data_IF_432619775400
#
_entry.id   IF_432619775400
#
_cell.length_a   1.000
_cell.length_b   1.000
_cell.length_c   1.000
_cell.angle_alpha   90.00
_cell.angle_beta   90.00
_cell.angle_gamma   90.00
#
_symmetry.space_group_name_H-M   'P 1'
#
loop_
_entity.id
_entity.type
_entity.pdbx_description
1 polymer ?
#
# COMPACT_ATOMS: atom_id res chain seq x y z
N UNK A 1 35.23 -46.21 73.92
CA UNK A 1 35.22 -45.40 74.63
C UNK A 1 34.11 -44.64 72.67
N UNK A 2 33.85 -45.29 71.59
CA UNK A 2 33.53 -44.49 70.76
C UNK A 2 32.42 -45.31 70.24
N UNK A 3 32.49 -46.72 70.90
CA UNK A 3 30.59 -47.45 70.22
C UNK A 3 29.31 -46.82 70.93
N UNK A 4 29.83 -45.98 71.64
CA UNK A 4 28.22 -45.41 72.27
C UNK A 4 27.62 -43.49 71.17
N UNK A 5 28.96 -43.75 69.96
CA UNK A 5 28.52 -42.82 68.74
C UNK A 5 27.97 -43.86 67.56
N UNK A 6 28.29 -44.79 67.32
CA UNK A 6 28.13 -46.29 66.11
C UNK A 6 26.41 -45.98 66.42
N UNK A 7 26.28 -45.72 64.73
CA UNK A 7 24.95 -45.26 64.53
C UNK A 7 24.08 -46.84 63.61
N UNK A 8 23.75 -47.70 63.78
CA UNK A 8 23.83 -49.00 63.26
C UNK A 8 23.58 -49.11 61.63
N UNK A 9 24.09 -49.85 60.91
CA UNK A 9 23.80 -49.76 59.93
C UNK A 9 22.61 -50.06 58.64
N UNK A 10 21.47 -50.02 59.24
CA UNK A 10 20.62 -49.59 58.61
C UNK A 10 20.21 -48.37 58.87
N UNK A 11 20.51 -47.96 59.70
CA UNK A 11 20.31 -46.74 59.78
C UNK A 11 21.19 -45.54 59.36
N UNK A 12 21.94 -45.81 58.42
CA UNK A 12 23.26 -45.50 57.47
C UNK A 12 22.54 -45.70 56.48
N UNK A 13 21.50 -46.26 55.61
CA UNK A 13 20.78 -45.87 54.57
C UNK A 13 19.05 -46.07 54.65
N UNK A 14 18.79 -44.95 53.71
CA UNK A 14 17.32 -44.66 53.72
C UNK A 14 16.57 -46.28 52.57
N UNK A 15 16.11 -46.97 53.24
CA UNK A 15 15.44 -47.95 53.24
C UNK A 15 13.59 -47.95 52.37
N UNK A 16 13.16 -47.93 50.75
CA UNK A 16 11.77 -47.50 50.34
C UNK A 16 11.05 -48.81 50.25
N UNK A 17 10.67 -49.03 51.12
CA UNK A 17 9.88 -50.63 51.20
C UNK A 17 9.13 -51.05 49.59
N UNK A 18 9.43 -51.63 49.28
CA UNK A 18 9.64 -51.52 47.43
C UNK A 18 7.72 -52.17 47.45
N UNK A 19 7.17 -52.72 48.25
CA UNK A 19 5.80 -52.95 48.41
C UNK A 19 4.86 -51.68 48.47
N UNK A 20 5.44 -50.91 49.13
CA UNK A 20 4.81 -49.73 49.25
C UNK A 20 4.31 -48.47 48.05
N UNK A 21 4.90 -49.13 46.72
CA UNK A 21 5.02 -48.12 45.44
C UNK A 21 4.00 -48.33 44.45
N UNK A 22 3.23 -49.70 44.83
CA UNK A 22 2.27 -49.90 43.75
C UNK A 22 2.43 -50.26 42.99
N UNK A 23 3.22 -50.50 42.16
CA UNK A 23 3.23 -50.81 40.88
C UNK A 23 4.68 -51.89 40.77
N UNK A 24 4.93 -52.74 39.93
CA UNK A 24 5.85 -54.11 39.63
C UNK A 24 6.81 -53.46 39.04
N UNK A 25 6.72 -53.05 37.71
CA UNK A 25 8.33 -51.86 36.96
C UNK A 25 7.84 -50.48 36.57
N UNK A 26 8.71 -49.91 36.18
CA UNK A 26 8.50 -48.71 36.07
C UNK A 26 7.58 -48.22 34.69
N UNK A 27 7.67 -49.47 33.76
CA UNK A 27 6.54 -49.80 32.68
C UNK A 27 5.38 -49.28 33.05
N UNK A 28 4.90 -49.72 34.15
CA UNK A 28 3.25 -49.41 34.42
C UNK A 28 3.23 -48.16 35.34
N UNK A 29 3.92 -47.27 35.04
CA UNK A 29 3.66 -45.72 35.64
C UNK A 29 3.21 -45.01 34.55
N UNK A 30 2.02 -44.73 34.54
CA UNK A 30 1.62 -43.68 33.55
C UNK A 30 2.55 -42.60 33.98
N UNK A 31 3.14 -41.95 32.55
CA UNK A 31 3.91 -39.97 33.28
C UNK A 31 3.05 -39.05 33.78
N UNK A 32 3.60 -38.57 34.48
CA UNK A 32 2.79 -37.70 34.70
C UNK A 32 3.58 -36.08 35.24
N UNK A 33 3.41 -35.44 34.26
CA UNK A 33 4.19 -34.30 34.48
C UNK A 33 3.06 -33.50 35.82
N UNK A 34 2.97 -33.88 37.04
CA UNK A 34 2.40 -32.89 38.06
C UNK A 34 3.67 -32.02 38.68
N UNK A 35 3.72 -30.99 38.88
CA UNK A 35 4.83 -30.32 39.25
C UNK A 35 4.32 -30.65 41.28
N UNK A 36 4.76 -31.12 42.06
CA UNK A 36 5.31 -30.95 43.58
C UNK A 36 5.41 -29.92 44.21
N UNK A 37 4.58 -29.34 44.94
CA UNK A 37 5.60 -28.57 46.49
C UNK A 37 5.70 -27.41 45.77
N UNK A 38 4.22 -26.53 44.58
CA UNK A 38 4.80 -25.03 44.49
C UNK A 38 3.38 -24.42 44.47
N UNK A 39 2.17 -24.61 45.18
CA UNK A 39 1.00 -24.54 45.73
C UNK A 39 0.69 -23.03 46.01
N UNK A 40 1.82 -22.80 46.72
CA UNK A 40 1.75 -20.71 47.12
C UNK A 40 1.60 -20.21 45.31
N UNK A 41 3.14 -20.65 44.94
CA UNK A 41 3.86 -19.68 43.72
C UNK A 41 2.14 -20.16 42.34
N UNK A 42 1.84 -21.27 42.34
CA UNK A 42 0.47 -21.21 41.38
C UNK A 42 -0.36 -20.54 42.43
N UNK A 43 -1.21 -20.81 43.25
CA UNK A 43 -2.04 -19.56 43.78
C UNK A 43 -1.77 -18.16 43.50
N UNK A 44 -0.31 -17.38 43.91
CA UNK A 44 0.28 -16.29 43.03
C UNK A 44 0.37 -15.96 41.78
N UNK A 45 0.66 -16.45 41.30
CA UNK A 45 0.62 -16.56 39.40
C UNK A 45 -0.59 -16.79 39.15
N UNK A 46 -1.82 -17.57 39.27
CA UNK A 46 -3.04 -17.63 39.03
C UNK A 46 -3.76 -16.26 39.16
N UNK A 47 -3.85 -15.49 41.03
CA UNK A 47 -4.10 -14.05 40.84
C UNK A 47 -3.57 -12.88 40.16
N UNK A 48 -2.24 -13.33 39.56
CA UNK A 48 -1.98 -11.99 38.93
C UNK A 48 -2.22 -12.60 37.02
N UNK A 49 -2.35 -13.46 36.98
CA UNK A 49 -3.18 -14.06 35.63
C UNK A 49 -5.14 -13.27 35.51
N UNK A 50 -5.20 -13.44 36.63
CA UNK A 50 -6.73 -13.12 36.94
C UNK A 50 -7.06 -11.52 36.60
N UNK A 51 -5.90 -10.93 37.93
CA UNK A 51 -6.36 -9.35 38.49
C UNK A 51 -5.34 -9.21 36.82
N UNK A 52 -6.74 -7.95 36.88
CA UNK A 52 -6.69 -6.60 35.45
C UNK A 52 -5.75 -4.96 35.54
N UNK A 53 -5.29 -5.33 36.99
CA UNK A 53 -5.13 -4.10 37.41
C UNK A 53 -3.78 -3.56 36.57
N UNK A 54 -3.68 -2.54 36.21
CA UNK A 54 -2.78 -1.78 35.59
C UNK A 54 -1.85 -1.82 36.35
N UNK A 55 -0.66 -1.46 35.86
CA UNK A 55 0.83 -1.83 36.30
C UNK A 55 1.38 -3.24 36.86
N UNK A 56 0.56 -4.29 37.08
CA UNK A 56 0.23 -5.37 37.63
C UNK A 56 0.73 -6.47 36.83
N UNK A 57 2.35 -7.03 37.40
CA UNK A 57 3.05 -7.71 36.62
C UNK A 57 3.54 -8.76 37.21
N UNK A 58 3.64 -9.76 37.08
CA UNK A 58 4.51 -11.03 37.77
C UNK A 58 6.04 -11.26 37.47
N UNK A 59 6.74 -11.50 38.84
CA UNK A 59 7.62 -11.93 38.66
C UNK A 59 8.04 -13.51 39.20
N UNK A 60 8.66 -14.32 38.53
CA UNK A 60 8.64 -15.54 39.03
C UNK A 60 10.05 -16.06 39.40
N UNK A 61 10.48 -16.20 40.52
CA UNK A 61 11.47 -16.32 41.17
C UNK A 61 11.60 -18.14 41.57
N UNK A 62 13.07 -18.25 41.21
CA UNK A 62 13.49 -19.89 42.04
C UNK A 62 14.85 -19.93 41.27
N UNK A 63 15.35 -21.16 42.13
CA UNK A 63 16.75 -22.02 41.65
C UNK A 63 16.50 -22.39 40.79
N UNK A 64 17.61 -22.67 39.63
CA UNK A 64 17.91 -23.23 38.42
C UNK A 64 17.18 -24.76 38.82
N UNK A 65 16.86 -25.42 37.72
CA UNK A 65 16.06 -26.71 37.33
C UNK A 65 14.78 -27.12 38.34
N UNK A 66 14.22 -25.94 38.91
CA UNK A 66 12.79 -26.05 39.68
C UNK A 66 12.00 -25.69 38.83
N UNK A 67 11.77 -25.90 37.32
CA UNK A 67 10.88 -25.92 36.73
C UNK A 67 9.76 -24.96 36.19
N UNK A 68 10.64 -23.88 36.18
CA UNK A 68 9.49 -22.52 36.45
C UNK A 68 8.86 -22.45 35.48
N UNK A 69 9.48 -22.33 34.27
CA UNK A 69 8.36 -22.11 32.76
C UNK A 69 7.49 -23.40 32.97
N UNK A 70 7.76 -24.17 32.62
CA UNK A 70 6.83 -25.34 33.05
C UNK A 70 5.49 -25.48 34.06
N UNK A 71 5.81 -24.96 35.49
CA UNK A 71 4.86 -24.37 36.05
C UNK A 71 3.83 -22.79 35.68
N UNK A 72 4.44 -22.35 34.91
CA UNK A 72 3.94 -21.05 34.56
C UNK A 72 3.16 -21.38 32.82
N UNK A 73 4.14 -22.24 31.99
CA UNK A 73 3.06 -23.02 30.85
C UNK A 73 1.50 -23.85 31.48
N UNK A 74 1.98 -24.58 32.44
CA UNK A 74 1.14 -25.28 33.34
C UNK A 74 -0.36 -24.31 33.64
N UNK A 75 0.28 -23.25 34.21
CA UNK A 75 -0.94 -22.94 34.58
C UNK A 75 -1.73 -22.01 33.78
N UNK A 76 -0.87 -21.25 32.42
CA UNK A 76 -1.76 -20.39 31.51
C UNK A 76 -2.61 -21.76 30.30
N UNK A 77 -2.08 -22.96 30.34
CA UNK A 77 -2.68 -23.87 30.11
C UNK A 77 -4.06 -24.11 30.73
N UNK A 78 -4.23 -24.45 32.27
CA UNK A 78 -5.59 -24.62 33.19
C UNK A 78 -6.40 -23.30 32.68
N UNK A 79 -5.82 -22.43 32.98
CA UNK A 79 -6.63 -21.31 33.18
C UNK A 79 -7.18 -20.98 31.89
N UNK A 80 -6.28 -20.51 30.44
CA UNK A 80 -7.09 -20.02 29.67
C UNK A 80 -7.20 -18.90 29.56
N UNK A 81 -6.74 -17.72 30.01
CA UNK A 81 -7.50 -16.42 30.48
C UNK A 81 -8.26 -15.96 28.68
N UNK A 82 -9.41 -15.20 29.23
CA UNK A 82 -9.49 -14.80 28.04
C UNK A 82 -9.15 -13.52 27.69
N UNK A 83 -8.63 -12.96 26.26
CA UNK A 83 -8.51 -11.94 26.05
C UNK A 83 -8.94 -10.31 26.24
N UNK A 84 -8.23 -9.32 26.79
CA UNK A 84 -8.50 -8.25 27.15
C UNK A 84 -8.76 -7.01 25.89
N UNK A 85 -8.18 -7.37 24.95
CA UNK A 85 -8.49 -6.62 24.12
C UNK A 85 -8.24 -7.57 22.83
N UNK A 86 -8.91 -7.22 21.55
CA UNK A 86 -8.95 -8.15 20.65
C UNK A 86 -9.12 -6.70 19.54
N UNK A 87 -8.00 -6.51 18.83
CA UNK A 87 -7.65 -5.06 18.08
C UNK A 87 -7.16 -5.90 16.66
N UNK A 88 -7.39 -5.82 15.31
CA UNK A 88 -6.39 -5.89 14.21
C UNK A 88 -5.65 -4.58 14.10
N UNK A 89 -4.23 -4.28 14.31
CA UNK A 89 -3.73 -3.72 14.02
C UNK A 89 -3.35 -3.42 12.78
N UNK A 90 -3.32 -2.61 11.88
CA UNK A 90 -3.18 -2.42 10.19
C UNK A 90 -2.17 -1.25 9.69
N UNK A 91 -1.08 -1.53 8.61
CA UNK A 91 -0.84 -0.58 8.44
C UNK A 91 -0.97 -0.38 7.07
N UNK A 92 -1.27 0.48 6.87
CA UNK A 92 -1.42 1.35 4.84
C UNK A 92 -0.30 2.50 4.78
N UNK A 93 -0.01 2.48 3.16
CA UNK A 93 0.45 3.54 2.88
C UNK A 93 0.31 4.74 3.39
N UNK A 94 0.94 5.70 3.56
CA UNK A 94 0.65 7.32 3.86
C UNK A 94 0.99 8.18 3.15
N UNK A 95 -0.07 8.49 1.74
CA UNK A 95 -0.04 9.17 0.77
C UNK A 95 1.10 10.60 0.97
N UNK A 96 0.53 10.94 2.27
CA UNK A 96 1.07 12.71 2.75
C UNK A 96 2.56 12.26 3.12
N UNK A 97 3.32 11.10 3.78
CA UNK A 97 4.07 11.19 4.08
C UNK A 97 4.53 9.51 4.51
N UNK A 98 5.15 9.06 2.82
CA UNK A 98 5.46 7.82 2.51
C UNK A 98 6.39 7.21 3.34
N UNK A 99 7.09 7.51 4.00
CA UNK A 99 8.13 7.17 5.44
C UNK A 99 7.42 7.12 6.50
N UNK A 100 6.32 6.66 7.04
CA UNK A 100 5.62 6.69 8.13
C UNK A 100 4.04 6.66 7.89
N UNK A 101 4.35 4.79 7.52
CA UNK A 101 3.45 4.34 7.70
C UNK A 101 1.74 4.62 8.48
N UNK A 102 0.66 4.77 7.82
CA UNK A 102 -0.34 5.09 8.87
C UNK A 102 -0.98 3.91 9.29
N UNK A 103 -1.50 3.87 10.82
CA UNK A 103 -1.89 2.88 12.15
C UNK A 103 -2.94 3.01 11.64
N UNK A 104 -4.22 1.79 10.89
CA UNK A 104 -5.02 1.45 11.56
C UNK A 104 -5.89 0.44 12.11
N UNK A 105 -6.52 0.84 13.53
CA UNK A 105 -7.22 -0.12 14.24
C UNK A 105 -8.60 -0.56 13.96
N UNK A 106 -8.56 -1.89 14.24
CA UNK A 106 -9.96 -2.57 13.69
C UNK A 106 -10.23 -3.23 14.68
N UNK A 107 -11.75 -3.63 14.97
CA UNK A 107 -11.74 -4.77 15.55
C UNK A 107 -11.69 -5.93 15.06
N UNK A 108 -11.17 -7.18 15.95
CA UNK A 108 -10.93 -8.49 15.51
C UNK A 108 -11.85 -9.24 14.03
N UNK A 109 -10.68 -9.35 13.28
CA UNK A 109 -10.90 -10.22 12.13
C UNK A 109 -11.26 -9.16 10.69
N UNK A 110 -11.68 -7.46 11.44
CA UNK A 110 -11.74 -6.48 10.61
C UNK A 110 -10.21 -6.23 9.60
N UNK A 111 -9.17 -6.69 9.77
CA UNK A 111 -8.01 -6.69 9.15
C UNK A 111 -7.98 -7.07 7.88
N UNK A 112 -8.13 -8.59 8.10
CA UNK A 112 -8.25 -9.23 7.19
C UNK A 112 -9.46 -9.15 6.05
N UNK A 113 -10.94 -8.47 6.35
CA UNK A 113 -11.40 -8.19 5.69
C UNK A 113 -11.04 -6.96 4.83
N UNK A 114 -10.41 -6.06 5.48
CA UNK A 114 -10.13 -5.41 4.51
C UNK A 114 -8.66 -5.05 3.89
N UNK A 115 -7.82 -6.41 4.13
CA UNK A 115 -6.49 -6.40 3.31
C UNK A 115 -7.27 -7.02 1.88
N UNK A 116 -8.31 -8.31 2.50
CA UNK A 116 -8.99 -8.76 0.90
C UNK A 116 -9.90 -7.92 0.16
N UNK A 117 -10.63 -6.97 0.42
CA UNK A 117 -11.63 -5.75 -0.24
C UNK A 117 -10.52 -4.61 -0.78
N UNK A 118 -9.03 -4.44 -0.24
CA UNK A 118 -8.32 -3.80 -1.39
C UNK A 118 -7.33 -4.61 -1.87
N UNK A 119 -7.17 -5.81 -2.17
CA UNK A 119 -6.73 -6.83 -3.33
C UNK A 119 -7.65 -6.94 -4.37
N UNK A 120 -9.03 -6.91 -4.03
CA UNK A 120 -10.26 -7.23 -5.03
C UNK A 120 -10.28 -5.85 -5.56
N UNK A 121 -9.92 -4.80 -4.84
CA UNK A 121 -9.82 -3.25 -5.62
C UNK A 121 -8.84 -3.25 -6.30
N UNK A 122 -7.25 -4.10 -6.17
CA UNK A 122 -6.45 -3.97 -7.52
C UNK A 122 -6.88 -4.75 -8.54
N UNK A 123 -7.64 -5.90 -8.24
CA UNK A 123 -7.78 -6.74 -9.54
C UNK A 123 -8.73 -5.92 -9.99
N UNK A 124 -9.58 -5.22 -9.42
CA UNK A 124 -10.60 -4.35 -10.38
C UNK A 124 -10.24 -3.26 -11.31
N UNK A 125 -8.95 -2.67 -10.61
CA UNK A 125 -8.30 -1.16 -11.34
C UNK A 125 -7.84 -2.34 -12.70
N UNK A 126 -7.25 -3.33 -12.50
CA UNK A 126 -6.24 -4.07 -13.90
C UNK A 126 -7.41 -4.42 -14.99
N UNK A 127 -8.27 -5.04 -14.29
CA UNK A 127 -9.28 -6.53 -15.04
C UNK A 127 -10.76 -5.48 -15.31
N UNK A 128 -11.21 -4.80 -15.04
CA UNK A 128 -12.73 -4.75 -14.87
C UNK A 128 -12.16 -2.61 -15.08
N UNK A 129 -11.88 -2.44 -14.47
CA UNK A 129 -11.36 -0.37 -14.81
C UNK A 129 -11.62 0.13 -16.36
N UNK A 130 -10.58 -1.27 -17.16
CA UNK A 130 -10.48 -0.75 -18.71
C UNK A 130 -11.29 -1.01 -19.49
N UNK A 131 -12.29 -1.73 -18.85
CA UNK A 131 -13.23 -2.01 -19.74
C UNK A 131 -14.14 -1.20 -20.14
N UNK A 132 -14.42 -1.08 -18.56
CA UNK A 132 -15.58 0.48 -18.42
C UNK A 132 -15.17 1.30 -18.96
N UNK A 133 -14.19 1.94 -18.93
CA UNK A 133 -13.45 3.05 -19.26
C UNK A 133 -13.55 2.89 -20.91
N UNK A 134 -13.38 2.05 -21.58
CA UNK A 134 -13.72 1.42 -22.82
C UNK A 134 -15.54 1.18 -23.44
N UNK A 135 -16.13 1.44 -22.27
CA UNK A 135 -17.72 1.28 -22.76
C UNK A 135 -18.45 2.70 -23.35
N UNK A 136 -19.39 2.49 -23.61
CA UNK A 136 -20.32 3.02 -24.11
C UNK A 136 -20.38 4.35 -23.73
N UNK A 137 -20.85 4.60 -22.39
CA UNK A 137 -21.11 5.70 -21.47
C UNK A 137 -20.15 6.97 -22.04
N UNK A 138 -18.96 6.89 -21.38
CA UNK A 138 -17.67 7.48 -21.73
C UNK A 138 -17.78 7.81 -23.88
N UNK A 139 -17.55 6.60 -24.02
CA UNK A 139 -17.31 6.65 -25.51
C UNK A 139 -18.82 7.83 -26.29
N UNK A 140 -19.83 7.82 -25.70
CA UNK A 140 -20.80 9.00 -26.00
C UNK A 140 -19.90 10.16 -25.79
N UNK A 141 -19.69 10.33 -24.26
CA UNK A 141 -19.44 11.90 -24.73
C UNK A 141 -17.98 12.23 -24.99
N UNK A 142 -17.07 11.27 -25.09
CA UNK A 142 -15.66 11.76 -26.20
C UNK A 142 -16.32 12.37 -27.16
N UNK A 143 -17.00 11.13 -28.19
CA UNK A 143 -17.95 11.28 -29.51
C UNK A 143 -18.57 13.24 -29.77
N UNK A 144 -19.20 12.99 -28.48
CA UNK A 144 -19.69 14.56 -28.43
C UNK A 144 -18.44 15.69 -28.23
N UNK A 145 -17.99 15.68 -27.55
CA UNK A 145 -17.04 16.64 -27.16
C UNK A 145 -15.55 16.54 -28.91
N UNK A 146 -15.50 15.82 -29.72
CA UNK A 146 -15.10 16.06 -30.84
C UNK A 146 -15.70 16.47 -32.21
N UNK A 147 -17.16 16.15 -32.15
CA UNK A 147 -18.10 16.49 -32.66
C UNK A 147 -18.10 18.35 -32.19
N UNK A 148 -18.10 18.55 -31.41
CA UNK A 148 -17.90 20.19 -30.80
C UNK A 148 -16.62 20.80 -31.26
N UNK A 149 -15.47 19.87 -30.96
CA UNK A 149 -14.08 20.37 -31.57
C UNK A 149 -14.53 20.36 -33.49
N UNK A 150 -14.52 19.64 -33.72
CA UNK A 150 -14.73 19.59 -35.20
C UNK A 150 -15.84 20.64 -35.82
N UNK A 151 -16.84 20.91 -35.07
CA UNK A 151 -17.40 22.34 -35.36
C UNK A 151 -16.62 23.63 -35.45
N UNK A 152 -15.83 23.79 -34.43
CA UNK A 152 -15.13 25.11 -34.38
C UNK A 152 -13.78 25.31 -35.18
N UNK A 153 -12.73 23.91 -35.93
CA UNK A 153 -12.64 23.69 -36.61
C UNK A 153 -12.92 24.15 -37.69
N UNK A 154 -14.16 23.62 -38.10
CA UNK A 154 -15.01 23.99 -39.78
C UNK A 154 -15.14 25.29 -39.60
N UNK A 155 -15.55 26.05 -38.48
CA UNK A 155 -15.99 27.51 -38.40
C UNK A 155 -15.20 28.20 -38.63
N UNK A 156 -13.22 27.85 -38.07
CA UNK A 156 -12.25 28.50 -38.17
C UNK A 156 -11.93 28.54 -39.25
N UNK A 157 -12.03 27.29 -40.21
CA UNK A 157 -10.77 27.54 -41.73
C UNK A 157 -12.23 27.86 -42.64
N UNK A 158 -13.35 27.44 -42.15
CA UNK A 158 -14.53 27.38 -43.69
C UNK A 158 -14.20 28.85 -44.46
N UNK A 159 -14.37 30.06 -43.50
CA UNK A 159 -14.43 30.99 -44.06
C UNK A 159 -13.06 31.98 -44.75
N UNK A 160 -12.27 31.05 -44.55
CA UNK A 160 -11.06 31.50 -44.95
C UNK A 160 -10.71 30.25 -46.66
N UNK A 161 -11.17 29.23 -46.87
CA UNK A 161 -11.17 28.30 -47.43
C UNK A 161 -12.11 29.36 -48.91
N UNK A 162 -13.10 29.11 -48.63
CA UNK A 162 -14.43 30.36 -49.26
C UNK A 162 -13.57 31.50 -49.64
N UNK A 163 -12.56 32.53 -49.11
CA UNK A 163 -11.92 33.48 -49.13
C UNK A 163 -10.44 33.50 -50.25
N UNK A 164 -10.19 32.13 -49.70
CA UNK A 164 -9.36 32.06 -51.07
C UNK A 164 -9.31 31.36 -52.24
N UNK A 165 -10.54 30.69 -52.11
CA UNK A 165 -10.51 30.25 -53.70
C UNK A 165 -11.69 30.91 -54.59
N UNK A 166 -12.41 31.71 -53.98
CA UNK A 166 -12.32 33.62 -54.55
C UNK A 166 -10.79 33.62 -55.72
N UNK A 167 -9.82 33.93 -54.99
CA UNK A 167 -8.63 33.96 -55.75
C UNK A 167 -7.85 32.85 -56.45
N UNK A 168 -8.63 31.89 -56.68
CA UNK A 168 -8.08 30.32 -57.21
C UNK A 168 -6.76 29.85 -56.70
N UNK A 169 -7.01 30.07 -55.29
CA UNK A 169 -6.20 29.37 -54.44
C UNK A 169 -6.95 27.91 -53.43
N UNK A 170 -5.70 26.94 -52.94
CA UNK A 170 -6.50 26.04 -52.03
C UNK A 170 -5.67 25.56 -50.85
N UNK A 171 -5.95 25.36 -49.68
CA UNK A 171 -5.17 24.32 -48.88
C UNK A 171 -4.47 23.46 -49.78
N UNK A 172 -3.45 22.88 -49.44
CA UNK A 172 -2.97 21.59 -49.65
C UNK A 172 -1.49 21.30 -48.57
N UNK A 173 -1.65 20.06 -48.67
CA UNK A 173 -0.08 19.88 -47.57
C UNK A 173 0.98 19.29 -48.43
N UNK A 174 2.21 19.99 -48.47
CA UNK A 174 3.06 20.31 -49.13
C UNK A 174 4.14 19.23 -47.92
N UNK A 175 4.98 18.26 -48.72
CA UNK A 175 6.45 18.22 -48.05
C UNK A 175 7.04 19.01 -48.19
N UNK A 176 7.86 19.66 -46.91
CA UNK A 176 9.13 20.24 -47.53
C UNK A 176 9.98 19.85 -46.30
N UNK A 177 10.85 19.17 -46.95
CA UNK A 177 11.94 18.10 -46.23
C UNK A 177 11.18 16.71 -45.30
N UNK A 178 11.04 16.16 -44.52
CA UNK A 178 10.76 15.52 -43.59
C UNK A 178 9.17 15.55 -43.08
N UNK A 179 8.98 17.01 -43.14
CA UNK A 179 7.81 17.55 -42.42
C UNK A 179 6.48 17.73 -43.40
N UNK A 180 5.50 17.41 -42.66
CA UNK A 180 3.99 17.70 -44.24
C UNK A 180 3.79 18.83 -43.54
N UNK A 181 3.90 20.27 -44.26
CA UNK A 181 3.01 21.38 -43.63
C UNK A 181 1.57 21.71 -44.73
N UNK A 182 1.01 21.92 -44.21
CA UNK A 182 -0.47 22.68 -44.77
C UNK A 182 -0.20 24.64 -45.56
N UNK A 183 0.03 24.60 -46.73
CA UNK A 183 0.88 25.68 -47.19
C UNK A 183 -0.80 26.23 -47.76
N UNK A 184 -0.98 27.21 -48.10
CA UNK A 184 -2.05 27.88 -49.71
C UNK A 184 -1.21 28.12 -50.54
N UNK A 185 -1.96 27.30 -51.32
CA UNK A 185 -1.08 26.78 -53.12
C UNK A 185 -2.21 27.48 -54.14
N UNK A 186 -1.58 27.96 -55.33
CA UNK A 186 -2.45 27.79 -56.33
C UNK A 186 -2.95 27.53 -56.88
N UNK A 187 -3.90 27.46 -57.68
CA UNK A 187 -4.75 26.19 -58.52
C UNK A 187 -4.92 27.19 -60.13
N UNK A 188 -4.44 26.15 -61.16
CA UNK A 188 -4.79 26.58 -62.89
C UNK A 188 -5.22 25.57 -62.94
N UNK A 189 -6.18 25.34 -64.10
CA UNK A 189 -6.82 24.42 -64.61
C UNK A 189 -7.03 22.71 -63.92
N UNK A 190 -7.36 23.32 -62.32
CA UNK A 190 -7.62 22.55 -61.76
C UNK A 190 -6.72 21.55 -61.21
N UNK A 191 -5.42 21.59 -61.47
CA UNK A 191 -4.64 21.18 -60.75
C UNK A 191 -3.79 22.08 -59.43
N UNK A 192 -3.11 21.79 -58.32
CA UNK A 192 -2.67 22.44 -57.58
C UNK A 192 -0.81 22.88 -58.17
N UNK A 193 -0.49 23.83 -58.27
CA UNK A 193 0.74 23.98 -58.18
C UNK A 193 1.81 24.56 -57.36
N UNK A 194 3.02 23.63 -57.81
CA UNK A 194 4.29 23.86 -56.78
C UNK A 194 4.38 25.26 -57.22
N UNK A 195 5.63 25.59 -56.11
CA UNK A 195 6.30 26.83 -56.17
C UNK A 195 7.37 26.79 -58.07
N UNK A 196 7.88 26.02 -58.03
CA UNK A 196 8.63 25.53 -59.23
C UNK A 196 8.12 25.48 -60.67
N UNK A 197 6.85 24.92 -60.63
CA UNK A 197 5.73 25.02 -61.17
C UNK A 197 5.21 26.00 -61.54
N UNK A 198 4.71 27.29 -60.68
CA UNK A 198 4.00 28.36 -60.68
C UNK A 198 5.27 29.17 -61.79
N UNK A 199 7.13 29.11 -60.88
CA UNK A 199 7.70 29.98 -61.70
C UNK A 199 7.62 29.48 -63.55
N UNK A 200 7.79 28.37 -63.55
CA UNK A 200 7.89 27.54 -65.34
C UNK A 200 6.80 28.17 -65.59
N UNK A 201 5.52 27.65 -65.41
CA UNK A 201 4.53 28.47 -66.34
C UNK A 201 4.50 29.91 -66.24
N UNK A 202 5.23 30.45 -65.34
CA UNK A 202 5.19 32.22 -65.75
C UNK A 202 6.08 32.35 -66.70
N UNK A 203 7.64 31.98 -66.82
CA UNK A 203 8.48 31.73 -67.50
C UNK A 203 7.97 31.10 -69.42
N UNK A 204 6.79 30.58 -69.17
CA UNK A 204 6.71 30.13 -70.58
C UNK A 204 5.60 31.04 -71.25
N UNK A 205 5.17 32.00 -70.13
CA UNK A 205 3.69 33.20 -70.90
C UNK A 205 2.38 32.33 -70.66
N UNK A 206 2.39 31.36 -70.05
CA UNK A 206 1.09 30.53 -69.94
C UNK A 206 0.31 31.02 -68.61
N UNK A 207 0.83 31.58 -67.88
CA UNK A 207 -0.03 32.43 -66.72
C UNK A 207 -0.31 33.65 -67.39
N UNK A 208 -1.66 34.12 -67.14
CA UNK A 208 -2.06 35.63 -67.25
C UNK A 208 -1.29 36.74 -66.15
N UNK A 209 -0.65 37.99 -67.01
CA UNK A 209 -0.34 38.81 -65.46
C UNK A 209 -0.99 38.90 -64.17
N UNK A 210 -2.25 39.12 -64.75
CA UNK A 210 -3.33 39.30 -63.25
C UNK A 210 -3.36 38.17 -62.56
N UNK A 211 -2.57 36.93 -62.52
CA UNK A 211 -2.86 35.44 -61.99
C UNK A 211 -1.60 35.56 -61.65
N UNK A 212 -0.55 36.05 -62.12
CA UNK A 212 0.85 36.47 -61.32
C UNK A 212 1.11 37.43 -60.30
N UNK A 213 0.44 38.87 -60.55
CA UNK A 213 0.28 39.59 -59.40
C UNK A 213 -0.68 39.40 -58.49
N UNK A 214 -1.82 38.01 -58.29
CA UNK A 214 -2.50 37.73 -56.86
C UNK A 214 -1.24 36.80 -56.36
N UNK A 215 -0.61 35.90 -57.05
CA UNK A 215 0.48 34.86 -56.64
C UNK A 215 1.02 36.10 -55.89
N UNK A 216 2.07 36.90 -56.18
CA UNK A 216 3.20 37.75 -55.89
C UNK A 216 2.19 38.60 -54.65
N UNK A 217 1.27 39.09 -55.11
CA UNK A 217 0.47 40.38 -53.94
C UNK A 217 -0.70 39.43 -52.30
N UNK A 218 -0.84 38.58 -52.99
CA UNK A 218 -2.11 38.02 -52.01
C UNK A 218 -1.58 36.59 -51.53
N UNK A 219 -0.75 35.69 -52.00
CA UNK A 219 -0.43 34.56 -51.94
C UNK A 219 0.54 34.73 -50.56
N UNK A 220 1.26 35.71 -49.99
CA UNK A 220 1.42 35.97 -48.56
C UNK A 220 0.90 36.42 -47.70
N UNK A 221 -0.01 37.43 -48.08
CA UNK A 221 -1.41 37.98 -47.19
C UNK A 221 -2.13 36.92 -46.37
N UNK A 222 -2.20 35.79 -47.79
CA UNK A 222 -3.05 34.69 -47.08
C UNK A 222 -2.03 33.30 -46.52
N UNK A 223 -1.05 33.37 -46.40
CA UNK A 223 -0.27 32.35 -45.85
C UNK A 223 0.51 33.19 -44.26
N UNK A 224 0.04 34.22 -43.97
CA UNK A 224 0.27 34.73 -42.96
C UNK A 224 -1.27 34.93 -42.14
N UNK A 225 -1.87 34.95 -42.44
CA UNK A 225 -3.50 34.31 -42.33
C UNK A 225 -3.77 33.22 -41.53
N UNK A 226 -2.92 32.20 -42.60
CA UNK A 226 -2.95 30.75 -42.30
C UNK A 226 -2.25 30.58 -41.05
N UNK A 227 -1.04 30.79 -41.21
CA UNK A 227 -0.02 30.77 -39.70
C UNK A 227 -0.81 31.52 -38.70
N UNK A 228 -1.72 32.37 -38.61
CA UNK A 228 -2.72 33.14 -37.46
C UNK A 228 -3.63 31.90 -37.23
N UNK A 229 -4.48 31.60 -38.28
CA UNK A 229 -5.30 30.36 -38.28
C UNK A 229 -4.73 29.16 -37.24
N UNK A 230 -3.71 28.43 -38.04
CA UNK A 230 -3.03 27.23 -37.29
C UNK A 230 -2.46 27.79 -35.97
N UNK A 231 -2.07 29.04 -35.57
CA UNK A 231 -1.72 29.14 -34.02
C UNK A 231 -3.37 28.86 -33.27
N UNK A 232 -4.51 29.57 -33.48
CA UNK A 232 -5.75 29.24 -33.34
C UNK A 232 -6.28 27.82 -32.81
N UNK A 233 -6.18 26.83 -34.09
CA UNK A 233 -6.32 26.18 -34.34
C UNK A 233 -5.65 24.99 -33.09
N UNK A 234 -3.89 25.32 -32.78
CA UNK A 234 -3.42 24.56 -31.69
C UNK A 234 -3.78 25.17 -30.48
N UNK A 235 -4.04 26.44 -30.24
CA UNK A 235 -5.00 26.58 -28.37
C UNK A 235 -6.32 25.99 -29.21
N UNK A 236 -7.00 25.71 -29.92
CA UNK A 236 -8.43 24.65 -29.71
C UNK A 236 -7.69 23.17 -29.43
N UNK A 237 -7.08 22.84 -29.86
CA UNK A 237 -6.36 21.64 -29.94
C UNK A 237 -5.94 21.37 -28.72
N UNK A 238 -4.81 22.21 -28.05
CA UNK A 238 -4.94 21.71 -26.47
C UNK A 238 -6.18 21.94 -25.34
N UNK A 239 -6.93 22.74 -25.66
CA UNK A 239 -8.02 23.10 -25.02
C UNK A 239 -8.66 21.57 -24.81
N UNK A 240 -9.16 21.26 -26.04
CA UNK A 240 -9.66 20.07 -26.14
C UNK A 240 -8.90 18.80 -25.64
N UNK A 241 -7.74 18.44 -25.79
CA UNK A 241 -7.09 17.71 -25.72
C UNK A 241 -7.13 17.38 -23.67
N UNK A 242 -7.03 18.81 -23.02
CA UNK A 242 -7.61 19.22 -21.70
C UNK A 242 -8.83 18.82 -21.65
N UNK A 243 -9.76 18.99 -21.97
CA UNK A 243 -10.74 18.60 -22.25
C UNK A 243 -11.54 17.30 -21.89
N UNK A 244 -10.58 16.78 -22.83
CA UNK A 244 -10.96 15.15 -23.17
C UNK A 244 -10.26 13.98 -21.37
N UNK A 245 -9.01 14.67 -21.45
CA UNK A 245 -8.28 14.36 -20.13
C UNK A 245 -9.58 14.49 -18.88
N UNK A 246 -10.18 15.99 -18.73
CA UNK A 246 -10.91 16.19 -18.11
C UNK A 246 -12.17 15.15 -17.49
N UNK A 247 -12.82 15.16 -19.10
CA UNK A 247 -14.36 13.84 -18.93
C UNK A 247 -13.51 12.45 -18.57
N UNK A 248 -12.05 12.05 -19.44
CA UNK A 248 -12.02 10.36 -18.63
C UNK A 248 -11.86 10.53 -17.04
N UNK A 249 -10.75 11.47 -16.81
CA UNK A 249 -10.45 11.60 -14.97
C UNK A 249 -11.42 11.58 -14.05
N UNK A 250 -12.71 12.67 -14.65
CA UNK A 250 -13.98 12.57 -14.08
C UNK A 250 -14.96 11.21 -13.97
N UNK A 251 -15.12 10.64 -15.43
CA UNK A 251 -15.39 9.31 -15.76
C UNK A 251 -15.00 8.49 -14.08
N UNK A 252 -13.39 7.79 -14.50
CA UNK A 252 -12.66 7.14 -13.64
C UNK A 252 -12.71 7.58 -12.01
N UNK A 253 -12.43 9.14 -11.59
CA UNK A 253 -12.72 9.61 -10.23
C UNK A 253 -13.94 9.02 -10.02
N UNK A 254 -15.26 8.68 -10.55
CA UNK A 254 -16.93 8.92 -10.06
C UNK A 254 -16.26 6.75 -10.23
N UNK A 255 -16.13 5.83 -11.02
CA UNK A 255 -15.93 4.68 -11.01
C UNK A 255 -15.31 3.97 -9.77
N UNK A 256 -14.39 5.02 -9.56
CA UNK A 256 -13.50 4.08 -8.51
C UNK A 256 -13.87 4.73 -7.17
N UNK A 257 -14.59 6.01 -6.93
CA UNK A 257 -15.32 6.12 -5.57
C UNK A 257 -16.46 5.33 -5.27
N UNK A 258 -17.21 5.02 -6.58
CA UNK A 258 -18.21 4.24 -6.09
C UNK A 258 -17.70 2.66 -5.57
N UNK A 259 -16.71 2.28 -6.00
CA UNK A 259 -16.09 1.24 -5.92
C UNK A 259 -15.35 0.94 -4.14
N UNK A 260 -15.02 2.50 -4.08
CA UNK A 260 -14.34 2.53 -2.66
C UNK A 260 -15.12 2.75 -1.30
N UNK A 261 -16.35 3.27 -1.95
CA UNK A 261 -17.42 3.90 -0.86
C UNK A 261 -17.97 2.32 -1.03
N UNK A 262 -18.41 1.26 -1.49
CA UNK A 262 -18.89 -0.15 -0.82
C UNK A 262 -17.98 -0.66 -0.11
N UNK A 263 -16.57 -0.46 -0.25
CA UNK A 263 -15.63 -0.68 0.51
C UNK A 263 -15.97 0.04 2.50
N UNK A 264 -15.51 1.35 2.35
CA UNK A 264 -16.19 2.40 3.44
C UNK A 264 -17.03 1.99 3.92
N UNK A 265 -18.15 1.66 3.37
CA UNK A 265 -19.67 1.76 3.91
C UNK A 265 -19.53 0.47 4.95
N UNK A 266 -18.73 -0.57 4.89
CA UNK A 266 -18.25 -1.97 5.59
C UNK A 266 -17.58 -1.35 7.17
N UNK A 267 -17.08 -0.56 7.33
CA UNK A 267 -15.85 -0.28 8.08
C UNK A 267 -16.54 0.71 8.62
N UNK A 268 -17.00 1.58 8.33
CA UNK A 268 -17.61 3.33 8.79
C UNK A 268 -16.34 4.28 9.77
N UNK A 269 -15.57 3.95 9.02
CA UNK A 269 -13.88 4.49 9.87
C UNK A 269 -13.37 5.48 9.22
N UNK A 270 -13.09 6.50 10.18
CA UNK A 270 -12.30 7.63 9.22
C UNK A 270 -11.53 8.04 8.97
N UNK A 271 -10.37 7.13 9.70
CA UNK A 271 -8.81 7.07 8.53
C UNK A 271 -8.50 6.22 7.43
N UNK A 272 -9.94 4.98 7.59
CA UNK A 272 -9.71 3.88 6.29
C UNK A 272 -10.88 5.44 5.01
N UNK A 273 -11.92 5.99 5.16
CA UNK A 273 -12.44 6.82 4.40
C UNK A 273 -11.27 7.77 3.62
N UNK A 274 -10.45 8.62 5.01
CA UNK A 274 -9.05 9.29 3.89
C UNK A 274 -8.51 8.84 3.56
N UNK A 275 -7.69 7.19 3.56
CA UNK A 275 -6.90 6.59 2.78
C UNK A 275 -7.96 6.41 1.78
N UNK A 276 -8.57 5.93 1.47
CA UNK A 276 -9.66 5.47 0.69
C UNK A 276 -9.72 7.00 -0.78
N UNK A 277 -10.02 8.37 0.01
CA UNK A 277 -9.77 8.94 -0.63
C UNK A 277 -8.81 9.48 -1.45
N UNK A 278 -7.43 9.17 -0.78
CA UNK A 278 -6.20 9.72 -1.27
C UNK A 278 -5.73 8.86 -2.40
N UNK A 279 -6.30 7.75 -2.10
CA UNK A 279 -5.80 7.02 -3.37
C UNK A 279 -6.45 7.15 -4.19
N UNK A 280 -7.89 7.93 -4.45
CA UNK A 280 -8.28 8.34 -5.49
C UNK A 280 -7.66 9.10 -6.15
N UNK A 281 -7.15 10.21 -5.62
CA UNK A 281 -6.21 11.01 -6.37
C UNK A 281 -4.80 10.46 -6.39
N UNK A 282 -4.30 9.77 -5.83
CA UNK A 282 -3.02 9.36 -6.03
C UNK A 282 -3.28 8.35 -7.33
N UNK A 283 -4.24 7.72 -8.08
CA UNK A 283 -4.38 6.87 -8.61
C UNK A 283 -4.72 7.96 -10.28
N UNK A 284 -4.94 9.11 -10.08
CA UNK A 284 -5.25 9.84 -11.32
C UNK A 284 -4.20 10.81 -11.42
N UNK A 285 -3.17 11.15 -10.45
CA UNK A 285 -2.27 11.16 -10.69
C UNK A 285 -1.06 10.42 -11.39
N UNK A 286 -0.61 9.45 -10.59
CA UNK A 286 0.41 8.60 -10.65
C UNK A 286 -0.03 7.45 -11.53
N UNK A 287 -1.40 6.81 -11.80
CA UNK A 287 -1.24 5.65 -12.42
C UNK A 287 -2.16 5.53 -13.61
N UNK A 288 -2.82 7.09 -13.93
CA UNK A 288 -3.97 6.73 -14.80
C UNK A 288 -3.11 7.52 -16.01
N UNK A 289 -2.27 7.81 -16.47
CA UNK A 289 -1.20 8.54 -17.51
C UNK A 289 -0.24 7.59 -17.58
N UNK A 290 0.04 6.55 -16.69
CA UNK A 290 2.03 6.34 -16.51
C UNK A 290 1.57 4.94 -18.21
N UNK A 291 3.04 4.96 -18.48
CA UNK A 291 3.36 3.83 -19.27
C UNK A 291 3.83 2.55 -19.13
N UNK A 292 3.89 2.83 -17.49
CA UNK A 292 4.83 1.63 -16.82
C UNK A 292 3.75 0.70 -16.27
N UNK A 293 3.91 -0.83 -16.55
CA UNK A 293 3.41 -1.32 -15.51
C UNK A 293 2.83 -1.15 -14.41
N UNK A 294 1.18 -0.80 -14.05
CA UNK A 294 0.52 -0.13 -13.11
C UNK A 294 0.69 -1.15 -12.26
N UNK A 295 0.70 -2.30 -12.29
CA UNK A 295 0.80 -3.60 -11.49
C UNK A 295 1.96 -3.29 -10.09
N UNK A 296 3.17 -2.60 -10.35
CA UNK A 296 4.00 -1.88 -9.65
C UNK A 296 3.35 -0.85 -8.36
N UNK A 297 2.67 0.09 -9.28
CA UNK A 297 1.99 1.31 -8.05
C UNK A 297 1.05 0.57 -7.78
N UNK A 298 0.27 -0.37 -7.77
CA UNK A 298 -0.91 -1.01 -6.89
C UNK A 298 -0.48 -1.43 -5.58
N UNK A 299 0.84 -1.58 -5.50
CA UNK A 299 1.68 -2.40 -4.53
C UNK A 299 1.11 -1.38 -2.84
N UNK A 300 0.92 0.03 -3.55
CA UNK A 300 0.70 0.84 -2.24
C UNK A 300 -0.54 0.73 -1.67
N UNK A 301 -1.58 0.44 -2.10
CA UNK A 301 -2.90 0.14 -1.87
C UNK A 301 -3.03 -1.23 -1.26
N UNK A 302 -2.12 -1.88 -0.63
CA UNK A 302 -2.56 -3.22 0.60
C UNK A 302 -2.27 -2.30 1.43
N UNK A 303 -2.85 -3.96 2.53
CA UNK A 303 -2.78 -3.47 3.76
C UNK A 303 -1.77 -4.78 4.54
N UNK A 304 -0.79 -4.03 5.34
CA UNK A 304 -0.20 -5.15 6.12
C UNK A 304 -0.93 -5.03 7.61
N UNK A 305 -1.11 -6.49 8.04
CA UNK A 305 -1.79 -6.79 9.31
C UNK A 305 -0.70 -7.11 10.15
N UNK A 306 -0.45 -6.79 11.12
CA UNK A 306 0.37 -6.73 12.32
C UNK A 306 0.13 -7.97 13.71
N UNK A 307 -1.68 -8.12 13.41
CA UNK A 307 -1.96 -8.98 14.77
C UNK A 307 -2.38 -10.24 13.94
N UNK A 308 -1.59 -11.28 15.27
CA UNK A 308 -1.51 -12.73 15.04
C UNK A 308 -2.70 -13.04 15.12
N UNK A 309 -3.49 -13.85 14.38
CA UNK A 309 -4.72 -14.20 14.26
C UNK A 309 -4.95 -15.41 15.25
N UNK A 310 -5.07 -14.79 16.62
CA UNK A 310 -6.26 -15.80 17.91
C UNK A 310 -7.28 -16.06 16.91
N UNK A 311 -7.73 -17.74 16.54
CA UNK A 311 -8.62 -17.76 15.74
C UNK A 311 -9.72 -18.42 17.67
N UNK A 312 -9.05 -18.50 18.75
CA UNK A 312 -9.47 -18.22 19.57
C UNK A 312 -9.94 -17.47 20.64
N UNK A 313 -10.89 -18.04 21.55
CA UNK A 313 -11.19 -16.76 22.35
C UNK A 313 -9.93 -16.24 23.33
N UNK A 314 -9.35 -17.30 23.47
CA UNK A 314 -7.60 -17.17 24.62
C UNK A 314 -7.30 -15.87 24.29
N UNK A 315 -6.10 -15.33 25.53
CA UNK A 315 -5.41 -14.22 25.43
C UNK A 315 -4.39 -14.82 24.81
N UNK A 316 -3.59 -14.15 23.60
CA UNK A 316 -2.24 -14.34 23.25
C UNK A 316 -1.50 -14.69 24.49
N UNK A 317 -0.59 -15.45 24.46
CA UNK A 317 0.40 -15.89 25.44
C UNK A 317 1.74 -16.05 24.97
N UNK A 318 2.54 -15.12 24.67
CA UNK A 318 3.63 -15.29 23.41
C UNK A 318 5.17 -15.18 24.77
N UNK A 319 5.69 -16.47 24.64
CA UNK A 319 6.78 -16.72 25.26
C UNK A 319 8.28 -15.83 24.51
N UNK A 320 8.88 -15.16 25.13
CA UNK A 320 9.89 -14.74 24.03
C UNK A 320 10.98 -15.21 25.23
N UNK A 321 11.94 -15.79 24.62
CA UNK A 321 13.34 -16.81 25.33
C UNK A 321 14.52 -16.52 24.51
N UNK A 322 14.33 -15.08 23.53
CA UNK A 322 15.58 -14.05 23.14
C UNK A 322 15.27 -12.68 23.44
N UNK A 323 15.02 -11.87 24.45
CA UNK A 323 13.63 -10.97 24.13
C UNK A 323 15.09 -9.42 23.67
N UNK A 324 15.39 -9.63 22.59
CA UNK A 324 16.25 -8.66 21.82
C UNK A 324 15.38 -7.24 21.33
N UNK A 325 15.96 -6.23 21.28
CA UNK A 325 14.81 -4.54 20.80
C UNK A 325 14.01 -5.01 19.49
N UNK A 326 14.95 -5.94 18.62
CA UNK A 326 14.25 -6.49 17.42
C UNK A 326 12.86 -7.66 17.53
N UNK A 327 13.21 -8.56 18.21
CA UNK A 327 12.07 -9.18 18.70
C UNK A 327 11.15 -9.10 19.17
N UNK A 328 11.46 -7.82 20.06
CA UNK A 328 10.28 -7.18 21.47
C UNK A 328 9.58 -6.04 20.55
N UNK A 329 10.06 -5.28 19.45
CA UNK A 329 9.41 -4.25 19.09
C UNK A 329 9.13 -4.63 17.45
N UNK A 330 9.52 -5.54 17.23
CA UNK A 330 9.40 -5.81 15.65
C UNK A 330 10.94 -5.28 14.52
N UNK A 331 10.72 -5.51 13.65
CA UNK A 331 11.88 -5.19 12.60
C UNK A 331 10.73 -4.45 11.49
N UNK A 332 11.62 -3.67 10.73
CA UNK A 332 11.76 -3.43 9.57
C UNK A 332 12.78 -4.21 8.04
N UNK A 333 12.01 -4.89 7.48
CA UNK A 333 12.63 -5.45 6.12
C UNK A 333 13.21 -5.15 5.26
N UNK A 334 13.89 -5.07 5.26
CA UNK A 334 14.76 -3.89 3.81
C UNK A 334 14.87 -5.17 2.49
N UNK A 335 13.58 -4.89 1.97
CA UNK A 335 13.43 -5.37 0.44
C UNK A 335 13.22 -4.53 -0.41
N UNK A 336 14.00 -4.11 -1.43
CA UNK A 336 14.08 -3.24 -2.17
C UNK A 336 12.74 -2.88 -3.10
N UNK A 337 11.82 -4.11 -3.01
CA UNK A 337 10.49 -3.67 -4.10
C UNK A 337 9.69 -3.73 -3.21
N UNK A 338 9.48 -3.22 -1.95
CA UNK A 338 8.13 -3.64 -1.30
C UNK A 338 7.97 -2.02 -0.37
N UNK A 339 6.67 -2.04 -0.48
CA UNK A 339 6.51 -0.11 0.41
C UNK A 339 6.69 -0.65 1.98
N UNK A 340 7.18 0.80 2.41
CA UNK A 340 7.73 0.69 3.96
C UNK A 340 6.35 -0.14 4.69
N UNK A 341 5.04 0.41 4.07
CA UNK A 341 4.07 -0.07 5.37
C UNK A 341 3.87 -1.86 5.68
N UNK A 342 3.93 -2.49 4.27
CA UNK A 342 4.53 -3.69 3.69
C UNK A 342 6.08 -4.62 4.50
N UNK A 343 6.54 -3.82 4.47
CA UNK A 343 7.92 -3.97 5.33
C UNK A 343 8.18 -4.54 6.18
N UNK A 344 6.98 -3.66 7.75
CA UNK A 344 6.94 -3.51 9.22
C UNK A 344 6.93 -5.14 9.56
N UNK A 345 6.97 -5.77 10.33
CA UNK A 345 6.73 -7.26 11.07
C UNK A 345 6.73 -6.75 12.68
N UNK A 346 5.60 -7.11 13.13
CA UNK A 346 5.33 -7.04 14.70
C UNK A 346 6.17 -7.73 15.77
N UNK A 347 6.45 -7.48 16.62
CA UNK A 347 7.76 -7.45 17.68
C UNK A 347 6.33 -8.62 18.46
N UNK A 348 6.95 -9.33 19.32
CA UNK A 348 6.93 -10.38 20.33
C UNK A 348 5.76 -9.29 21.60
N UNK A 349 5.88 -8.06 21.91
CA UNK A 349 4.73 -6.61 22.46
C UNK A 349 3.71 -6.55 22.07
N UNK A 350 4.12 -6.54 20.36
CA UNK A 350 1.99 -6.53 19.75
C UNK A 350 1.84 -7.43 19.31
N UNK A 351 2.13 -8.87 19.53
CA UNK A 351 1.54 -9.93 19.11
C UNK A 351 0.88 -10.41 20.83
N UNK A 352 1.58 -10.05 21.62
CA UNK A 352 0.74 -10.20 23.20
C UNK A 352 -0.53 -8.96 23.43
N UNK A 353 -0.25 -7.81 22.43
CA UNK A 353 -1.55 -7.18 23.27
C UNK A 353 -2.71 -7.85 23.21
N UNK A 354 -3.92 -7.19 24.01
CA UNK A 354 -4.62 -8.11 24.96
C UNK A 354 -4.42 -9.09 25.66
N UNK A 355 -2.80 -9.48 26.02
CA UNK A 355 -2.93 -10.80 26.24
C UNK A 355 -1.65 -10.78 27.07
N UNK A 356 -0.35 -12.14 27.08
CA UNK A 356 0.65 -12.10 28.47
C UNK A 356 1.87 -11.99 26.82
N UNK A 357 2.87 -11.36 27.72
CA UNK A 357 4.43 -12.00 27.79
C UNK A 357 4.79 -11.76 28.79
N UNK A 358 5.47 -13.10 28.45
CA UNK A 358 6.24 -14.25 29.20
C UNK A 358 8.00 -13.76 28.58
N UNK A 359 8.66 -13.47 29.75
CA UNK A 359 10.22 -12.94 29.01
C UNK A 359 11.21 -13.69 30.18
N UNK A 360 11.97 -14.01 29.55
CA UNK A 360 13.17 -14.04 30.76
C UNK A 360 14.28 -13.05 31.30
N UNK A 361 14.05 -12.46 32.67
CA UNK A 361 14.59 -11.30 32.71
C UNK A 361 16.11 -10.84 32.83
N UNK A 362 16.68 -12.02 33.44
CA UNK A 362 17.94 -12.12 33.12
C UNK A 362 18.60 -11.64 31.63
N UNK A 363 18.53 -12.16 30.67
CA UNK A 363 18.64 -11.74 29.16
C UNK A 363 17.65 -10.42 28.96
N UNK A 364 16.54 -10.08 29.03
CA UNK A 364 15.99 -8.98 28.89
C UNK A 364 16.89 -7.75 29.97
N UNK A 365 17.55 -7.84 30.58
CA UNK A 365 18.49 -6.97 31.36
C UNK A 365 20.19 -6.94 30.65
N UNK A 366 20.20 -8.11 30.70
CA UNK A 366 21.61 -8.55 29.37
C UNK A 366 21.60 -7.67 28.26
N UNK A 367 20.41 -7.53 27.60
CA UNK A 367 20.66 -6.66 26.34
C UNK A 367 20.39 -5.22 26.54
N UNK A 368 21.43 -4.58 25.43
CA UNK A 368 21.33 -3.09 25.86
C UNK A 368 20.00 -2.52 25.36
N UNK A 369 19.63 -1.26 25.81
CA UNK A 369 18.53 -0.63 25.55
C UNK A 369 16.82 -1.25 25.61
N UNK A 370 16.75 -3.30 25.76
CA UNK A 370 15.43 -3.75 26.12
C UNK A 370 14.65 -3.26 27.09
N UNK A 371 15.69 -3.31 28.66
CA UNK A 371 14.95 -2.97 29.85
C UNK A 371 14.44 -1.65 29.85
N UNK A 372 15.40 -0.35 29.41
CA UNK A 372 15.10 0.85 29.33
C UNK A 372 13.57 0.74 28.66
N UNK A 373 13.25 0.44 27.19
CA UNK A 373 12.26 0.27 26.57
C UNK A 373 11.28 -0.21 26.71
N UNK A 374 10.71 -1.49 27.53
CA UNK A 374 10.32 -2.26 27.78
C UNK A 374 9.26 -0.96 29.35
N UNK A 375 10.43 -0.91 30.16
CA UNK A 375 9.87 -0.09 31.00
C UNK A 375 8.98 1.49 30.57
N UNK A 376 9.61 1.85 29.58
CA UNK A 376 9.02 3.03 29.17
C UNK A 376 7.79 2.59 27.91
N UNK A 377 7.49 1.69 27.51
CA UNK A 377 6.32 1.21 26.62
C UNK A 377 4.80 0.73 27.69
N UNK A 378 5.74 0.23 29.16
CA UNK A 378 4.36 -0.27 30.32
C UNK A 378 4.35 0.70 30.91
N UNK A 379 5.07 1.90 31.15
CA UNK A 379 4.61 3.23 31.78
C UNK A 379 3.60 4.11 31.01
N UNK A 380 4.00 4.23 29.22
CA UNK A 380 3.54 5.11 28.56
C UNK A 380 2.24 4.38 27.66
N UNK A 381 2.08 2.88 28.06
CA UNK A 381 0.75 2.53 27.37
C UNK A 381 1.25 2.14 25.28
N UNK A 382 2.18 2.61 25.46
CA UNK A 382 2.45 3.50 23.51
C UNK A 382 3.88 2.57 23.28
N UNK A 383 3.97 1.70 22.24
CA UNK A 383 5.29 1.10 21.47
C UNK A 383 5.24 2.21 20.41
N UNK A 384 6.72 2.96 20.69
CA UNK A 384 7.23 3.33 19.75
C UNK A 384 8.91 3.46 19.56
N UNK A 385 8.98 2.86 17.85
CA UNK A 385 9.82 2.49 17.70
C UNK A 385 11.05 3.34 16.72
N UNK A 386 11.96 4.28 16.38
CA UNK A 386 12.02 4.58 15.38
C UNK A 386 14.01 3.82 15.51
N UNK A 387 14.20 3.10 13.71
CA UNK A 387 15.15 2.95 13.25
C UNK A 387 15.86 3.74 12.90
N UNK A 388 17.31 3.85 13.30
CA UNK A 388 18.14 4.39 12.85
C UNK A 388 18.71 3.73 11.46
N UNK A 389 18.59 4.69 10.38
CA UNK A 389 18.86 3.92 9.57
C UNK A 389 20.50 3.93 9.55
N UNK A 390 20.51 2.52 9.83
CA UNK A 390 22.49 2.17 9.58
C UNK A 390 23.10 3.00 8.49
N UNK A 391 23.70 4.00 8.48
CA UNK A 391 24.30 4.58 7.18
C UNK A 391 25.65 3.58 6.87
N UNK A 392 25.35 2.69 6.37
CA UNK A 392 25.80 1.99 5.28
C UNK A 392 25.21 2.03 3.93
N UNK A 393 25.68 3.46 3.73
CA UNK A 393 25.11 3.75 1.98
C UNK A 393 26.12 2.76 1.31
N UNK A 394 25.35 2.67 0.61
CA UNK A 394 25.81 2.90 -1.00
C UNK A 394 24.96 1.98 -1.72
N UNK A 395 24.80 2.32 -3.09
CA UNK A 395 24.70 3.17 -4.01
C UNK A 395 22.80 3.53 -3.82
#
# INVERSE_FOLDING_TARGET
MFDEFCVPVEQLYFKVDEKSLGFKTTKDIKPQLKIFGHDIAKEALTFAIECPAKGFNAYVRGLSGTGRKTLVRQVFNEIKPKARRRNDYCYVHNFSHPHLPRLIILPHGYGKRLKRRMSAFSDYIVNDLPKIVNGEEIQVERKQLDKENQKFIDKLYTPFEKKIAKANLTLATMKVGEESQTIVAPVYEGKVLSPDQVSKLAEEKKLSDTFIQVIQERLPIYQEELQKLNKQAREIAEKHYIALRKIEQQFIKTQLKMKLDEISAQFQHAVIDEYLDEIIEDFLENVLHSQDNNDSHLKYYGVNILSKNCTSDNAPVIFESSPTLQNLLGAVETQSDLPAYASISAGSLMCADGGFLILEVDDALSESGVWPTLMRTIRTGELSFSFEDNSKGQP
#
